data_IF_780293507020
#
_entry.id   IF_780293507020
#
_cell.length_a   1.000
_cell.length_b   1.000
_cell.length_c   1.000
_cell.angle_alpha   90.00
_cell.angle_beta   90.00
_cell.angle_gamma   90.00
#
_symmetry.space_group_name_H-M   'P 1'
#
loop_
_entity.id
_entity.type
_entity.pdbx_description
1 polymer ?
#
# COMPACT_ATOMS: atom_id res chain seq x y z
N UNK A 1 -12.25 11.15 5.83
CA UNK A 1 -11.13 10.72 6.13
C UNK A 1 -11.07 9.69 6.50
N UNK A 2 -11.91 9.40 7.96
CA UNK A 2 -11.97 7.95 8.91
C UNK A 2 -11.45 6.75 8.17
N UNK A 3 -11.94 6.57 6.69
CA UNK A 3 -12.01 5.42 5.88
C UNK A 3 -10.99 6.22 4.83
N UNK A 4 -9.84 6.00 4.80
CA UNK A 4 -8.99 7.15 3.64
C UNK A 4 -9.31 5.72 2.02
N UNK A 5 -9.43 4.79 2.41
CA UNK A 5 -9.33 3.64 0.98
C UNK A 5 -10.64 3.24 0.55
N UNK A 6 -10.90 2.97 -0.08
CA UNK A 6 -12.38 1.82 -0.61
C UNK A 6 -12.14 0.80 -0.28
N UNK A 7 -13.46 0.83 0.72
CA UNK A 7 -13.69 -0.95 1.37
C UNK A 7 -13.76 -2.09 0.33
N UNK A 8 -14.64 -1.64 -0.87
CA UNK A 8 -15.07 -2.68 -1.75
C UNK A 8 -13.65 -2.82 -2.38
N UNK A 9 -12.98 -2.08 -3.11
CA UNK A 9 -11.87 -2.46 -3.74
C UNK A 9 -11.01 -2.81 -3.18
N UNK A 10 -10.54 -2.68 -1.66
CA UNK A 10 -9.73 -3.47 -0.87
C UNK A 10 -10.19 -4.53 -0.84
N UNK A 11 -11.07 -5.36 -0.53
CA UNK A 11 -12.23 -6.72 -0.57
C UNK A 11 -11.61 -7.20 -1.68
N UNK A 12 -11.53 -7.17 -2.80
CA UNK A 12 -11.25 -8.05 -4.13
C UNK A 12 -10.00 -7.93 -4.17
N UNK A 13 -9.02 -6.63 -3.56
CA UNK A 13 -7.73 -7.20 -3.89
C UNK A 13 -7.59 -8.40 -2.76
N UNK A 14 -7.95 -7.92 -1.63
CA UNK A 14 -7.51 -9.22 -0.87
C UNK A 14 -7.78 -10.65 -1.16
N UNK A 15 -9.06 -10.95 -1.70
CA UNK A 15 -9.60 -12.00 -1.99
C UNK A 15 -8.78 -12.37 -3.33
N UNK A 16 -8.16 -11.56 -4.53
CA UNK A 16 -7.81 -12.01 -5.55
C UNK A 16 -5.99 -12.55 -4.89
N UNK A 17 -5.61 -11.88 -4.52
CA UNK A 17 -4.25 -11.89 -3.57
C UNK A 17 -3.96 -13.32 -3.23
N UNK A 18 -5.38 -13.75 -2.16
CA UNK A 18 -5.26 -14.84 -2.23
C UNK A 18 -5.13 -16.06 -3.21
N UNK A 19 -6.51 -15.88 -3.97
CA UNK A 19 -6.76 -16.88 -5.52
C UNK A 19 -5.07 -16.90 -5.90
N UNK A 20 -4.43 -15.68 -6.15
CA UNK A 20 -2.94 -16.27 -6.47
C UNK A 20 -2.06 -16.38 -5.47
N UNK A 21 -2.46 -17.21 -4.25
CA UNK A 21 -1.36 -17.79 -3.29
C UNK A 21 -0.37 -16.45 -2.86
N UNK A 22 -0.49 -15.38 -2.64
CA UNK A 22 0.29 -14.03 -2.37
C UNK A 22 0.32 -14.27 -1.35
N UNK A 23 1.42 -14.11 -0.71
CA UNK A 23 1.55 -13.42 0.53
C UNK A 23 1.19 -12.15 1.13
N UNK A 24 0.25 -11.94 1.43
CA UNK A 24 -1.08 -10.58 1.68
C UNK A 24 -1.40 -10.27 2.87
N UNK A 25 -1.03 -9.01 3.50
CA UNK A 25 -1.57 -8.55 4.68
C UNK A 25 -3.24 -8.01 4.64
N UNK A 26 -4.14 -7.70 5.09
CA UNK A 26 -5.19 -7.72 4.67
C UNK A 26 -5.29 -6.12 5.32
N UNK A 27 -4.68 -5.51 6.16
CA UNK A 27 -4.52 -4.35 6.61
C UNK A 27 -3.33 -3.75 6.94
N UNK A 28 -3.11 -2.38 7.03
CA UNK A 28 -1.56 -1.89 7.65
C UNK A 28 -1.99 0.04 7.72
N UNK A 29 -1.29 0.22 8.35
CA UNK A 29 -1.31 1.69 8.48
C UNK A 29 0.61 1.67 7.76
N UNK A 30 0.13 2.91 6.70
CA UNK A 30 1.11 3.56 5.78
C UNK A 30 1.33 4.94 6.97
N UNK A 31 2.82 4.98 6.62
CA UNK A 31 3.49 6.36 6.94
C UNK A 31 4.51 7.10 6.21
N UNK A 32 3.50 8.03 6.02
CA UNK A 32 4.55 9.12 4.20
C UNK A 32 5.20 10.00 4.91
N UNK A 33 6.40 10.17 4.59
CA UNK A 33 8.03 10.94 5.20
C UNK A 33 7.56 11.72 3.81
N UNK A 34 8.21 13.07 4.00
CA UNK A 34 8.36 14.28 3.37
C UNK A 34 9.51 13.34 2.03
N UNK A 35 10.82 12.66 2.47
CA UNK A 35 11.45 12.36 1.19
C UNK A 35 12.58 13.16 1.49
N UNK A 36 13.28 13.56 0.50
CA UNK A 36 13.98 12.61 -0.45
C UNK A 36 15.08 11.27 0.41
N UNK A 37 15.29 11.74 2.00
CA UNK A 37 15.94 10.75 2.75
C UNK A 37 15.10 9.61 3.10
N UNK A 38 15.84 8.55 3.40
CA UNK A 38 14.95 7.80 4.52
C UNK A 38 15.01 8.50 5.47
N UNK A 39 14.63 7.58 7.11
CA UNK A 39 14.23 7.69 7.86
C UNK A 39 15.69 7.31 8.83
N UNK A 40 15.88 8.15 9.78
CA UNK A 40 17.05 7.72 11.04
C UNK A 40 16.68 6.70 11.67
N UNK A 41 16.98 5.69 12.97
CA UNK A 41 16.52 4.67 13.08
C UNK A 41 15.91 5.18 14.79
N UNK A 42 16.35 6.39 14.94
CA UNK A 42 15.23 6.80 15.90
C UNK A 42 13.66 7.24 15.67
N UNK A 43 13.70 7.88 14.45
CA UNK A 43 12.31 7.56 13.43
C UNK A 43 11.58 6.25 13.40
N UNK A 44 12.57 5.73 12.98
CA UNK A 44 11.90 4.51 12.44
C UNK A 44 11.57 3.50 13.79
N UNK A 45 11.86 3.58 14.87
CA UNK A 45 11.99 3.27 15.87
C UNK A 45 10.24 4.52 16.25
N UNK A 46 9.95 5.32 16.68
CA UNK A 46 8.94 6.23 17.26
C UNK A 46 8.20 5.86 16.13
N UNK A 47 7.91 5.69 14.60
CA UNK A 47 7.03 5.00 14.04
C UNK A 47 6.22 4.18 14.13
N UNK A 48 7.15 2.71 14.82
CA UNK A 48 6.53 1.76 15.40
C UNK A 48 5.67 1.92 16.28
N UNK A 49 6.41 2.45 17.64
CA UNK A 49 5.29 2.97 18.65
C UNK A 49 4.53 3.72 18.51
N UNK A 50 4.12 4.09 17.55
CA UNK A 50 3.09 4.42 16.83
C UNK A 50 1.95 3.58 16.35
N UNK A 51 2.69 2.46 16.27
CA UNK A 51 1.51 1.47 15.49
C UNK A 51 1.60 1.44 13.78
N UNK A 52 2.16 2.40 13.56
CA UNK A 52 2.83 2.15 11.68
C UNK A 52 3.26 0.41 11.41
N UNK A 53 2.85 -0.09 10.65
CA UNK A 53 3.56 -0.51 9.39
C UNK A 53 4.36 -0.64 8.25
N UNK A 54 3.91 0.46 7.96
CA UNK A 54 4.59 0.03 6.21
C UNK A 54 5.28 1.73 6.43
N UNK A 55 6.41 2.11 5.39
CA UNK A 55 6.49 3.44 5.56
C UNK A 55 6.72 3.62 4.05
N UNK A 56 6.88 4.85 3.76
CA UNK A 56 7.16 5.01 2.32
C UNK A 56 7.17 6.53 2.00
N UNK A 57 6.60 7.44 0.40
CA UNK A 57 6.81 8.68 0.55
C UNK A 57 6.01 9.50 -0.17
N UNK A 58 4.71 8.45 -1.09
CA UNK A 58 3.87 8.90 -1.81
C UNK A 58 2.53 9.16 -1.70
N UNK A 59 1.68 8.21 -0.88
CA UNK A 59 0.59 7.45 0.02
C UNK A 59 -0.66 9.29 -0.10
N UNK A 60 -0.07 9.86 0.84
CA UNK A 60 0.34 11.22 1.07
C UNK A 60 0.63 12.40 0.25
N UNK A 61 -0.13 12.98 -0.51
CA UNK A 61 -1.35 13.44 -0.63
C UNK A 61 -2.59 12.45 -1.51
N UNK A 62 -2.12 11.44 -2.24
CA UNK A 62 -2.58 10.81 -3.41
C UNK A 62 -4.01 10.59 -2.65
N UNK A 63 -3.81 9.79 -1.59
CA UNK A 63 -5.12 9.27 -1.23
C UNK A 63 -6.23 10.16 -0.35
N UNK A 64 -5.93 11.65 -0.11
CA UNK A 64 -6.79 12.51 -0.16
C UNK A 64 -7.39 13.17 -1.49
N UNK A 65 -6.19 13.80 -2.12
CA UNK A 65 -6.79 13.77 -3.24
C UNK A 65 -8.02 13.27 -4.02
N UNK A 66 -7.95 11.93 -4.07
CA UNK A 66 -8.47 10.65 -5.06
C UNK A 66 -9.86 11.25 -4.15
N UNK A 67 -9.85 10.85 -2.99
CA UNK A 67 -11.40 11.24 -2.02
C UNK A 67 -11.91 12.66 -2.01
N UNK A 68 -11.36 13.69 -2.67
CA UNK A 68 -12.34 14.79 -2.95
C UNK A 68 -12.56 14.71 -3.97
N UNK A 69 -11.88 13.91 -5.10
CA UNK A 69 -12.17 13.89 -6.64
C UNK A 69 -13.29 13.17 -6.84
N UNK A 70 -13.45 11.72 -5.53
CA UNK A 70 -14.89 11.28 -5.35
C UNK A 70 -14.31 10.42 -5.69
N UNK A 71 -12.88 9.69 -6.26
CA UNK A 71 -12.99 8.90 -6.46
C UNK A 71 -12.47 7.20 -5.49
N UNK A 72 -12.79 5.96 -5.60
CA UNK A 72 -12.93 4.92 -4.82
C UNK A 72 -11.48 4.19 -5.30
N UNK A 73 -10.70 4.93 -4.18
CA UNK A 73 -9.05 4.46 -4.46
C UNK A 73 -8.63 3.42 -3.37
N UNK A 74 -7.42 2.71 -3.72
CA UNK A 74 -6.93 1.77 -3.02
C UNK A 74 -5.57 1.81 -3.21
N UNK A 75 -5.11 1.35 -2.09
CA UNK A 75 -3.24 0.97 -2.62
C UNK A 75 -2.81 -0.94 -2.44
N UNK A 76 -1.47 -0.59 -3.27
CA UNK A 76 -1.30 -1.77 -2.91
C UNK A 76 0.08 -1.39 -2.57
N UNK A 77 0.90 -1.87 -1.34
CA UNK A 77 1.51 -1.71 -0.72
C UNK A 77 2.56 -2.90 -0.78
N UNK A 78 3.85 -2.69 -1.65
CA UNK A 78 5.08 -3.99 -1.54
C UNK A 78 5.99 -3.39 -0.25
N UNK A 79 6.18 -4.50 0.59
CA UNK A 79 7.23 -4.15 1.41
C UNK A 79 8.70 -4.41 0.48
N UNK A 80 9.99 -3.90 0.63
CA UNK A 80 10.62 -3.97 -0.38
C UNK A 80 12.28 -4.16 1.04
N UNK A 81 11.85 -3.44 1.99
CA UNK A 81 12.83 -3.56 3.20
C UNK A 81 12.05 -3.22 4.14
N UNK A 82 13.55 -3.67 5.29
CA UNK A 82 12.42 -3.19 6.65
C UNK A 82 13.26 -1.79 7.31
N UNK A 83 13.38 -1.06 6.77
CA UNK A 83 13.72 0.18 6.73
C UNK A 83 15.06 0.43 7.24
N UNK A 84 15.37 0.99 9.14
CA UNK A 84 16.40 0.65 9.58
C UNK A 84 16.78 0.55 11.13
N UNK A 85 14.91 0.12 11.29
CA UNK A 85 14.82 -0.45 12.87
C UNK A 85 15.60 -1.99 13.01
N UNK A 86 15.87 -3.00 12.19
CA UNK A 86 16.42 -3.88 12.67
C UNK A 86 17.84 -3.82 12.61
N UNK A 87 18.49 -4.29 13.89
CA UNK A 87 19.92 -3.94 14.22
C UNK A 87 20.69 -5.10 13.18
N UNK A 88 20.48 -6.37 12.44
CA UNK A 88 21.05 -7.43 12.51
C UNK A 88 20.27 -7.64 10.87
N UNK A 89 19.58 -6.68 10.23
CA UNK A 89 19.18 -6.70 8.92
C UNK A 89 19.70 -5.53 8.00
N UNK A 90 20.73 -5.41 7.10
CA UNK A 90 20.98 -4.48 6.12
C UNK A 90 20.33 -3.42 5.80
N UNK A 91 20.53 -2.13 5.85
CA UNK A 91 20.23 -0.81 5.94
C UNK A 91 19.68 -0.46 4.46
N UNK A 92 17.87 0.10 4.58
CA UNK A 92 17.78 0.53 3.25
C UNK A 92 18.45 0.88 2.55
N UNK A 93 18.23 0.81 1.54
CA UNK A 93 19.32 0.93 0.15
C UNK A 93 18.69 1.69 -1.28
N UNK A 94 18.68 2.56 -2.24
CA UNK A 94 18.15 2.77 -3.97
C UNK A 94 18.63 0.85 -3.99
N UNK A 95 19.26 0.61 -4.41
CA UNK A 95 19.59 -0.74 -5.22
C UNK A 95 18.95 -2.05 -4.26
N UNK A 96 18.95 -1.67 -3.29
CA UNK A 96 18.03 -2.90 -2.36
C UNK A 96 16.41 -3.05 -2.86
N UNK A 97 16.30 -1.64 -2.58
CA UNK A 97 14.85 -1.19 -3.29
C UNK A 97 13.96 -1.42 -4.68
N UNK A 98 15.05 -1.18 -5.77
CA UNK A 98 15.10 -1.67 -6.72
C UNK A 98 14.89 -2.73 -7.10
N UNK A 99 16.10 -4.07 -6.52
CA UNK A 99 16.07 -5.25 -6.43
C UNK A 99 14.93 -6.20 -6.36
N UNK A 100 14.49 -5.35 -4.95
CA UNK A 100 13.61 -6.16 -4.39
C UNK A 100 11.62 -6.05 -5.47
N UNK A 101 12.03 -5.05 -5.86
CA UNK A 101 10.84 -4.38 -6.54
C UNK A 101 11.21 -5.31 -7.71
N UNK A 102 12.15 -5.29 -8.64
CA UNK A 102 11.67 -6.43 -9.69
C UNK A 102 11.77 -7.37 -9.75
N UNK A 103 12.25 -8.17 -8.50
CA UNK A 103 11.50 -9.04 -8.01
C UNK A 103 10.47 -9.88 -7.70
N UNK A 104 9.30 -8.55 -6.83
CA UNK A 104 7.92 -8.90 -6.83
C UNK A 104 7.18 -7.84 -7.50
N UNK A 105 7.73 -7.39 -8.84
CA UNK A 105 6.83 -6.72 -9.49
C UNK A 105 5.59 -7.39 -10.59
N UNK A 106 6.21 -8.78 -10.70
CA UNK A 106 5.32 -9.77 -11.57
C UNK A 106 4.01 -10.07 -10.52
N UNK A 107 4.42 -9.75 -9.12
CA UNK A 107 3.12 -10.20 -8.13
C UNK A 107 2.27 -9.14 -8.04
N UNK A 108 2.71 -7.92 -8.13
CA UNK A 108 1.80 -6.92 -8.20
C UNK A 108 1.10 -6.68 -9.62
N UNK A 109 1.96 -6.59 -10.52
CA UNK A 109 0.76 -7.20 -12.45
C UNK A 109 0.26 -7.70 -12.40
N UNK A 110 0.28 -9.55 -11.40
CA UNK A 110 -0.48 -10.36 -11.69
C UNK A 110 -1.79 -9.96 -11.21
N UNK A 111 -1.75 -9.50 -9.76
CA UNK A 111 -2.54 -8.82 -8.49
C UNK A 111 -3.96 -8.09 -9.35
N UNK A 112 -3.38 -7.25 -10.16
CA UNK A 112 -3.48 -5.67 -10.98
C UNK A 112 -4.40 -6.44 -12.14
N UNK A 113 -3.84 -7.43 -12.90
CA UNK A 113 -4.98 -7.79 -14.23
C UNK A 113 -5.68 -8.77 -13.78
N UNK A 114 -5.57 -9.31 -12.39
CA UNK A 114 -6.49 -10.22 -12.23
C UNK A 114 -7.60 -9.70 -11.19
N UNK A 115 -7.84 -8.50 -10.88
CA UNK A 115 -8.39 -7.54 -10.13
C UNK A 115 -9.04 -6.56 -10.82
N UNK A 116 -8.58 -6.40 -11.89
CA UNK A 116 -9.54 -5.19 -12.82
C UNK A 116 -10.44 -6.28 -13.36
N UNK A 117 -10.41 -6.83 -13.96
CA UNK A 117 -11.96 -7.62 -14.52
C UNK A 117 -12.91 -8.15 -13.90
N UNK A 118 -12.27 -7.89 -12.24
CA UNK A 118 -13.61 -8.41 -11.39
C UNK A 118 -14.27 -7.11 -11.03
N UNK A 119 -13.59 -6.01 -10.95
CA UNK A 119 -13.74 -4.41 -10.64
C UNK A 119 -14.91 -4.70 -11.44
N UNK A 120 -14.34 -4.77 -13.00
CA UNK A 120 -15.38 -4.31 -14.19
C UNK A 120 -16.80 -5.00 -14.18
N UNK A 121 -16.75 -6.36 -13.54
CA UNK A 121 -17.95 -7.09 -13.61
C UNK A 121 -18.82 -6.61 -12.51
N UNK A 122 -18.55 -5.99 -11.41
CA UNK A 122 -19.20 -5.61 -10.07
C UNK A 122 -20.35 -4.15 -9.96
N UNK A 123 -20.81 -4.51 -9.56
CA UNK A 123 -21.90 -3.07 -9.14
C UNK A 123 -21.38 -1.86 -8.28
N UNK A 124 -21.29 -0.37 -9.06
CA UNK A 124 -20.16 0.39 -8.02
C UNK A 124 -21.61 1.79 -7.87
N UNK A 125 -22.78 1.91 -8.16
CA UNK A 125 -23.60 2.64 -8.37
C UNK A 125 -23.57 3.22 -6.46
N UNK A 126 -23.99 2.07 -5.78
CA UNK A 126 -23.98 3.03 -4.45
C UNK A 126 -23.02 3.49 -3.78
N UNK A 127 -21.53 2.64 -4.07
CA UNK A 127 -20.61 2.67 -3.59
C UNK A 127 -20.14 4.54 -4.08
N UNK A 128 -19.95 4.74 -5.58
CA UNK A 128 -19.99 5.75 -6.03
C UNK A 128 -20.62 6.84 -5.03
N UNK A 129 -21.98 6.42 -5.36
CA UNK A 129 -22.85 7.64 -4.60
C UNK A 129 -22.36 8.32 -2.87
N UNK A 130 -21.99 7.26 -2.19
CA UNK A 130 -21.66 7.64 -1.18
C UNK A 130 -20.76 8.28 -1.07
N UNK A 131 -19.50 8.12 -1.76
CA UNK A 131 -17.98 8.41 -1.79
C UNK A 131 -18.34 10.36 -2.15
N UNK A 132 -18.91 10.88 -2.95
CA UNK A 132 -19.82 12.43 -3.22
C UNK A 132 -20.18 12.75 -1.85
#
# INVERSE_FOLDING_TARGET
>A
MAEPFCPKTREVLIETAKKLGLRCHSKGTMITIEGPRFSSRAESVMFQTWGADVINMTTVPEVILAKEAGICYASIAMATDYDCWKEHEEVVSVDRVLKTLKENANKAKSLLLTTIPQVGSMEWSETLHNIR
#
